data_IF_583905074068
#
_entry.id   IF_583905074068
#
_cell.length_a   1.000
_cell.length_b   1.000
_cell.length_c   1.000
_cell.angle_alpha   90.00
_cell.angle_beta   90.00
_cell.angle_gamma   90.00
#
_symmetry.space_group_name_H-M   'P 1'
#
loop_
_entity.id
_entity.type
_entity.pdbx_description
1 polymer ?
#
# COMPACT_ATOMS: atom_id res chain seq x y z
N UNK A 1 -0.31 35.08 -15.40
CA UNK A 1 0.85 35.25 -15.74
C UNK A 1 1.50 34.85 -14.16
N UNK A 2 1.58 34.87 -13.06
CA UNK A 2 2.25 34.40 -11.96
C UNK A 2 1.57 33.25 -11.66
N UNK A 3 0.00 32.59 -11.62
CA UNK A 3 -0.20 31.32 -11.70
C UNK A 3 0.23 30.03 -12.54
N UNK A 4 0.51 30.16 -12.96
CA UNK A 4 1.09 29.56 -14.26
C UNK A 4 2.76 29.05 -13.88
N UNK A 5 3.28 30.02 -13.60
CA UNK A 5 4.71 30.29 -12.66
C UNK A 5 4.79 29.48 -11.28
N UNK A 6 4.32 29.56 -10.51
CA UNK A 6 3.89 29.25 -8.75
C UNK A 6 3.78 27.39 -9.10
N UNK A 7 2.59 27.04 -10.25
CA UNK A 7 2.53 26.17 -10.37
C UNK A 7 3.88 25.03 -10.92
N UNK A 8 4.73 25.71 -12.02
CA UNK A 8 5.75 25.30 -12.08
C UNK A 8 6.92 24.90 -11.29
N UNK A 9 7.28 25.72 -9.92
CA UNK A 9 7.66 26.11 -9.17
C UNK A 9 7.28 24.37 -8.17
N UNK A 10 6.09 24.74 -7.47
CA UNK A 10 5.81 23.31 -6.74
C UNK A 10 5.60 22.22 -7.30
N UNK A 11 5.26 22.02 -8.65
CA UNK A 11 5.50 20.45 -9.52
C UNK A 11 7.02 20.30 -9.41
N UNK A 12 7.80 21.02 -9.80
CA UNK A 12 9.19 20.97 -10.08
C UNK A 12 9.69 20.04 -8.17
N UNK A 13 9.56 20.80 -7.30
CA UNK A 13 9.33 20.75 -5.83
C UNK A 13 9.02 19.48 -5.43
N UNK A 14 7.78 18.58 -5.73
CA UNK A 14 7.12 17.53 -5.76
C UNK A 14 7.73 16.65 -6.03
N UNK A 15 8.36 16.80 -7.68
CA UNK A 15 8.79 16.01 -8.44
C UNK A 15 10.11 15.80 -8.00
N UNK A 16 10.96 17.12 -8.02
CA UNK A 16 12.59 16.82 -6.56
C UNK A 16 12.27 15.62 -5.86
N UNK A 17 11.44 16.40 -4.81
CA UNK A 17 11.43 15.45 -3.55
C UNK A 17 10.79 13.52 -4.14
N UNK A 18 10.34 13.37 -4.96
CA UNK A 18 9.93 12.21 -5.58
C UNK A 18 10.85 11.61 -5.75
N UNK A 19 11.75 12.24 -6.84
CA UNK A 19 13.41 11.96 -7.31
C UNK A 19 13.93 11.66 -6.68
N UNK A 20 13.85 12.07 -5.16
CA UNK A 20 15.10 11.38 -4.12
C UNK A 20 14.68 10.69 -3.14
N UNK A 21 13.43 10.05 -3.15
CA UNK A 21 12.94 9.27 -2.10
C UNK A 21 13.62 7.81 -2.89
N UNK A 22 13.95 6.88 -2.00
CA UNK A 22 14.74 5.49 -2.16
C UNK A 22 14.34 4.53 -1.33
N UNK A 23 13.38 3.81 -1.71
CA UNK A 23 12.83 2.85 -0.26
C UNK A 23 12.26 1.74 -1.46
N UNK A 24 12.40 0.42 -0.41
CA UNK A 24 11.91 -1.00 -1.39
C UNK A 24 10.18 -0.57 -1.48
N UNK A 25 9.91 0.21 -0.44
CA UNK A 25 7.97 -0.18 -0.33
C UNK A 25 7.79 1.86 -0.95
N UNK A 26 8.77 2.17 -2.04
CA UNK A 26 8.53 3.63 -2.56
C UNK A 26 8.83 3.44 -4.06
N UNK A 27 7.31 3.54 -4.96
CA UNK A 27 7.72 3.35 -6.41
C UNK A 27 9.02 5.05 -6.79
N UNK A 28 10.48 3.91 -7.24
CA UNK A 28 11.17 5.08 -7.67
C UNK A 28 10.35 5.62 -8.74
N UNK A 29 10.92 7.44 -8.76
CA UNK A 29 10.92 8.14 -10.24
C UNK A 29 12.27 8.03 -10.72
N UNK A 30 12.13 7.65 -12.18
CA UNK A 30 13.75 7.95 -13.14
C UNK A 30 13.51 9.20 -13.70
N UNK A 31 12.48 10.08 -13.80
CA UNK A 31 12.26 11.23 -14.51
C UNK A 31 11.48 11.72 -15.11
N UNK A 32 11.22 12.80 -15.59
CA UNK A 32 9.88 13.48 -16.37
C UNK A 32 10.88 13.63 -17.83
N UNK A 33 9.67 13.56 -19.24
CA UNK A 33 10.34 13.84 -20.25
C UNK A 33 8.59 14.30 -20.96
N UNK A 34 8.99 15.53 -22.03
CA UNK A 34 8.14 15.79 -22.60
C UNK A 34 8.12 15.34 -23.98
N UNK A 35 6.86 15.75 -24.82
CA UNK A 35 6.68 14.75 -25.77
C UNK A 35 5.77 13.69 -26.33
N UNK A 36 5.01 13.52 -25.11
CA UNK A 36 4.13 12.60 -25.23
C UNK A 36 2.75 12.77 -24.76
N UNK A 37 2.32 14.00 -25.02
CA UNK A 37 0.85 14.86 -25.09
C UNK A 37 1.37 16.14 -24.72
N UNK A 38 0.36 16.66 -24.14
CA UNK A 38 -0.07 18.25 -23.45
C UNK A 38 1.02 18.31 -22.06
N UNK A 39 1.09 17.73 -21.75
CA UNK A 39 1.55 17.93 -20.15
C UNK A 39 2.89 17.00 -20.39
N UNK A 40 3.71 17.23 -19.61
CA UNK A 40 4.96 16.70 -18.91
C UNK A 40 4.83 15.23 -18.35
N UNK A 41 5.26 13.75 -19.32
CA UNK A 41 5.01 12.43 -18.35
C UNK A 41 6.14 12.12 -17.69
N UNK A 42 5.48 11.29 -16.53
CA UNK A 42 6.30 11.21 -15.59
C UNK A 42 7.37 9.24 -15.90
N UNK A 43 8.17 9.22 -15.87
CA UNK A 43 8.56 8.03 -15.92
C UNK A 43 9.37 6.66 -14.84
N UNK A 44 8.46 6.28 -14.21
CA UNK A 44 8.57 4.90 -13.41
C UNK A 44 9.02 3.75 -14.16
N UNK A 45 9.03 2.72 -13.46
CA UNK A 45 9.22 1.57 -13.62
C UNK A 45 8.32 0.58 -13.84
N UNK A 46 8.21 0.01 -14.68
CA UNK A 46 7.01 -0.66 -14.96
C UNK A 46 6.61 -2.00 -13.68
N UNK A 47 5.43 -2.09 -13.06
CA UNK A 47 5.04 -3.07 -12.27
C UNK A 47 3.73 -4.02 -12.89
N UNK A 48 4.40 -5.24 -13.16
CA UNK A 48 3.22 -6.45 -13.75
C UNK A 48 1.56 -6.48 -12.90
N UNK A 49 2.10 -7.01 -11.82
CA UNK A 49 0.71 -6.96 -11.01
C UNK A 49 -0.14 -6.08 -10.61
N UNK A 50 0.00 -4.75 -11.21
CA UNK A 50 -0.64 -3.62 -11.33
C UNK A 50 -0.93 -3.18 -10.00
N UNK A 51 -2.29 -2.62 -9.50
CA UNK A 51 -2.41 -2.03 -8.81
C UNK A 51 -2.82 -2.77 -7.54
N UNK A 52 -2.52 -2.49 -6.14
CA UNK A 52 -3.21 -3.28 -4.63
C UNK A 52 -4.71 -3.65 -5.02
N UNK A 53 -5.98 -2.68 -6.04
CA UNK A 53 -7.32 -3.14 -5.72
C UNK A 53 -7.56 -4.31 -6.69
N UNK A 54 -6.68 -4.08 -7.97
CA UNK A 54 -6.74 -5.17 -9.06
C UNK A 54 -6.37 -6.15 -8.51
N UNK A 55 -5.73 -5.99 -7.64
CA UNK A 55 -4.47 -7.27 -7.53
C UNK A 55 -5.28 -8.39 -5.92
N UNK A 56 -6.04 -7.76 -5.22
CA UNK A 56 -7.05 -8.18 -4.44
C UNK A 56 -8.05 -9.09 -5.17
N UNK A 57 -8.64 -8.17 -5.94
CA UNK A 57 -9.91 -8.86 -6.97
C UNK A 57 -9.61 -9.76 -7.25
N UNK A 58 -8.41 -10.15 -8.04
CA UNK A 58 -7.78 -11.23 -8.76
C UNK A 58 -7.82 -12.43 -7.61
N UNK A 59 -7.07 -12.29 -6.93
CA UNK A 59 -6.07 -13.08 -5.90
C UNK A 59 -6.55 -13.22 -4.62
N UNK A 60 -7.22 -12.06 -3.93
CA UNK A 60 -7.57 -12.29 -2.54
C UNK A 60 -7.60 -14.07 -1.88
N UNK A 61 -8.92 -14.46 -2.56
CA UNK A 61 -8.75 -15.59 -2.07
C UNK A 61 -7.58 -17.30 -1.80
N UNK A 62 -6.69 -16.71 -2.47
CA UNK A 62 -5.42 -17.30 -2.56
C UNK A 62 -3.99 -16.57 -1.72
N UNK A 63 -4.58 -16.34 -1.04
CA UNK A 63 -3.73 -14.93 -0.21
C UNK A 63 -3.24 -15.60 1.66
N UNK A 64 -2.53 -15.90 1.44
CA UNK A 64 -2.21 -16.53 2.83
C UNK A 64 -1.99 -15.26 4.20
N UNK A 65 -2.42 -15.40 5.53
CA UNK A 65 -2.30 -14.41 7.07
C UNK A 65 -1.05 -13.51 6.45
N UNK A 66 0.20 -14.57 6.31
CA UNK A 66 1.88 -14.12 6.26
C UNK A 66 1.78 -12.72 4.99
N UNK A 67 1.01 -13.07 3.58
CA UNK A 67 0.99 -12.40 2.60
C UNK A 67 0.55 -11.40 2.68
N UNK A 68 -1.10 -11.29 3.40
CA UNK A 68 -1.98 -10.30 3.86
C UNK A 68 -1.60 -9.50 4.50
N UNK A 69 -0.60 -10.00 5.80
CA UNK A 69 0.16 -8.89 6.57
C UNK A 69 1.14 -8.32 5.89
N UNK A 70 1.53 -9.14 5.19
CA UNK A 70 3.03 -8.50 4.35
C UNK A 70 2.90 -7.18 3.19
N UNK A 71 1.87 -7.48 3.32
CA UNK A 71 0.94 -6.40 2.25
C UNK A 71 1.06 -4.82 2.70
N UNK A 72 0.43 -5.19 4.56
CA UNK A 72 0.10 -4.05 4.97
C UNK A 72 1.73 -3.57 5.78
N UNK A 73 2.22 -4.65 6.32
CA UNK A 73 4.17 -4.39 6.76
C UNK A 73 5.11 -3.27 5.18
N UNK A 74 4.34 -3.62 4.30
CA UNK A 74 5.34 -3.10 3.10
C UNK A 74 4.65 -1.61 2.83
N UNK A 75 3.35 -1.49 2.97
CA UNK A 75 2.50 0.05 2.83
C UNK A 75 3.51 1.00 4.05
N UNK A 76 2.81 0.41 5.54
CA UNK A 76 3.19 1.00 6.43
C UNK A 76 4.72 1.01 6.40
N UNK A 77 5.73 0.34 6.28
CA UNK A 77 7.46 0.48 5.97
C UNK A 77 7.28 2.11 4.93
N UNK A 78 6.27 1.98 3.93
CA UNK A 78 6.79 2.94 2.79
C UNK A 78 6.10 4.60 3.63
N UNK A 79 5.22 4.26 4.19
CA UNK A 79 4.61 5.55 5.20
C UNK A 79 5.50 6.29 5.85
N UNK A 80 6.16 5.41 6.85
CA UNK A 80 6.86 5.87 7.64
C UNK A 80 8.65 6.54 6.83
N UNK A 81 8.82 5.49 6.20
CA UNK A 81 10.25 6.05 5.58
C UNK A 81 10.21 7.40 5.26
N UNK A 82 8.69 7.94 4.80
CA UNK A 82 8.72 9.44 4.26
C UNK A 82 8.91 10.71 5.40
N UNK A 83 7.88 9.83 6.55
CA UNK A 83 8.21 10.76 7.90
C UNK A 83 9.47 10.86 8.16
N UNK A 84 10.26 9.90 7.89
CA UNK A 84 11.69 9.85 8.84
C UNK A 84 12.08 10.63 7.72
N UNK A 85 12.76 10.45 6.35
CA UNK A 85 13.55 10.55 5.62
C UNK A 85 13.17 11.80 4.95
N UNK A 86 12.28 12.31 4.31
CA UNK A 86 11.72 13.34 3.50
C UNK A 86 11.34 14.85 3.85
N UNK A 87 11.51 15.24 5.14
CA UNK A 87 10.85 16.21 5.76
C UNK A 87 8.94 16.10 5.69
N UNK A 88 8.72 15.06 6.06
CA UNK A 88 7.03 15.06 6.54
C UNK A 88 6.06 15.54 5.18
N UNK A 89 6.77 14.64 3.63
CA UNK A 89 5.87 14.24 2.75
C UNK A 89 4.43 13.94 2.70
N UNK A 90 3.55 14.28 2.87
CA UNK A 90 1.85 14.04 2.85
C UNK A 90 1.55 13.90 1.49
N UNK A 91 1.67 12.31 0.96
CA UNK A 91 1.13 11.84 0.14
C UNK A 91 -0.48 12.69 -0.44
N UNK A 92 -1.23 12.34 0.27
CA UNK A 92 -2.22 13.32 0.18
C UNK A 92 -3.67 12.92 -0.83
N UNK A 93 -2.98 11.47 -1.58
CA UNK A 93 -3.83 10.50 -2.19
C UNK A 93 -4.10 9.11 -2.00
N UNK A 94 -3.15 8.61 -0.98
CA UNK A 94 -3.19 7.30 -0.83
C UNK A 94 -4.42 6.37 -0.81
N UNK A 95 -4.33 5.59 -2.00
CA UNK A 95 -5.76 4.84 -2.57
C UNK A 95 -5.25 3.47 -2.83
N UNK A 96 -6.00 2.49 -2.89
CA UNK A 96 -5.85 1.06 -3.14
C UNK A 96 -5.42 1.29 -4.62
N UNK A 97 -5.66 2.42 -5.52
CA UNK A 97 -4.63 2.41 -6.93
C UNK A 97 -3.16 2.83 -7.11
N UNK A 98 -3.22 3.68 -5.80
CA UNK A 98 -1.57 4.22 -5.54
C UNK A 98 -0.85 3.36 -5.04
N UNK A 99 -1.66 2.19 -4.82
CA UNK A 99 -0.06 0.99 -4.25
C UNK A 99 -0.47 0.01 -5.40
N UNK A 100 1.05 -0.06 -5.77
CA UNK A 100 1.35 -1.12 -6.82
C UNK A 100 1.76 -2.37 -6.57
N UNK A 101 1.72 -3.75 -6.68
CA UNK A 101 2.39 -5.10 -6.03
C UNK A 101 3.36 -5.22 -7.55
N UNK A 102 4.78 -5.26 -6.93
CA UNK A 102 5.68 -5.83 -7.60
C UNK A 102 5.76 -7.27 -7.83
N UNK A 103 6.16 -8.11 -9.08
CA UNK A 103 6.29 -9.16 -9.29
C UNK A 103 6.65 -10.07 -7.88
N UNK A 104 8.00 -9.77 -6.93
CA UNK A 104 8.00 -10.53 -5.64
C UNK A 104 6.70 -10.37 -4.90
N UNK A 105 5.73 -9.88 -5.20
CA UNK A 105 4.64 -9.89 -4.01
C UNK A 105 4.57 -9.12 -3.24
N UNK A 106 5.57 -7.79 -3.29
CA UNK A 106 5.98 -6.19 -2.38
C UNK A 106 5.36 -5.62 -2.12
N UNK A 107 4.50 -5.07 -1.87
CA UNK A 107 3.46 -3.77 -2.43
C UNK A 107 4.22 -2.04 -2.13
N UNK A 108 4.27 -1.58 -3.37
CA UNK A 108 5.06 -0.21 -3.30
C UNK A 108 3.84 1.00 -3.06
N UNK A 109 3.92 2.25 -2.12
CA UNK A 109 3.51 3.54 -2.70
C UNK A 109 3.87 4.02 -4.09
N UNK A 110 2.92 4.73 -4.79
CA UNK A 110 3.12 5.21 -5.98
C UNK A 110 2.90 6.35 -5.82
N UNK A 111 2.98 7.44 -7.25
CA UNK A 111 2.22 9.07 -7.55
C UNK A 111 2.27 9.86 -6.26
N UNK A 112 3.29 9.80 -5.72
CA UNK A 112 3.33 10.92 -4.44
C UNK A 112 3.25 12.50 -5.03
N UNK A 113 2.05 13.39 -3.95
CA UNK A 113 2.39 14.87 -4.09
C UNK A 113 1.61 15.12 -5.19
N UNK A 114 1.00 13.86 -6.03
CA UNK A 114 0.34 14.31 -7.43
C UNK A 114 -0.82 15.02 -7.15
N UNK A 115 -1.88 14.82 -6.60
CA UNK A 115 -3.21 15.16 -6.46
C UNK A 115 -3.44 16.44 -6.23
N UNK A 116 -2.56 17.42 -5.09
CA UNK A 116 -2.26 18.24 -5.22
C UNK A 116 -1.88 19.29 -6.14
N UNK A 117 -1.40 18.47 -7.25
CA UNK A 117 -0.63 19.43 -8.85
C UNK A 117 -1.98 19.49 -9.75
N UNK A 118 -2.47 18.40 -9.97
CA UNK A 118 -3.82 17.44 -10.56
C UNK A 118 -4.75 18.82 -10.57
N UNK A 119 -4.73 19.09 -9.52
CA UNK A 119 -6.14 20.19 -8.67
C UNK A 119 -6.23 21.29 -9.34
N UNK A 120 -4.64 21.78 -9.29
CA UNK A 120 -4.43 23.13 -9.45
C UNK A 120 -3.95 23.48 -11.38
N UNK A 121 -3.19 22.44 -11.80
CA UNK A 121 -3.32 22.29 -13.30
C UNK A 121 -4.20 22.40 -13.99
N UNK A 122 -5.74 21.62 -13.28
CA UNK A 122 -6.86 22.08 -14.67
C UNK A 122 -8.01 22.50 -13.58
N UNK A 123 -8.66 23.48 -14.17
CA UNK A 123 -9.57 23.94 -13.76
C UNK A 123 -10.70 23.19 -13.49
N UNK A 124 -11.32 23.56 -12.53
CA UNK A 124 -12.58 22.87 -12.15
C UNK A 124 -12.75 21.49 -12.95
N UNK A 125 -12.96 21.50 -13.92
CA UNK A 125 -12.79 19.84 -14.80
C UNK A 125 -12.34 18.93 -14.64
N UNK A 126 -10.84 19.12 -14.05
CA UNK A 126 -9.68 18.25 -14.22
C UNK A 126 -9.38 17.52 -12.24
N UNK A 127 -9.69 18.93 -11.60
CA UNK A 127 -10.18 18.24 -10.23
C UNK A 127 -11.80 18.18 -10.12
N UNK A 128 -12.36 17.61 -10.72
CA UNK A 128 -13.45 16.92 -10.59
C UNK A 128 -13.17 15.78 -11.22
N UNK A 129 -12.34 15.40 -12.17
CA UNK A 129 -11.85 14.40 -12.41
C UNK A 129 -10.62 13.85 -11.95
N UNK A 130 -9.95 14.33 -11.13
CA UNK A 130 -8.91 14.15 -10.50
C UNK A 130 -9.14 13.80 -9.02
N UNK A 131 -10.67 14.01 -8.51
CA UNK A 131 -11.29 13.52 -7.81
C UNK A 131 -11.41 11.43 -8.50
N UNK A 132 -10.49 11.55 -9.35
CA UNK A 132 -10.73 10.03 -10.48
C UNK A 132 -11.60 8.67 -9.52
N UNK A 133 -12.62 8.94 -9.83
CA UNK A 133 -13.91 7.51 -9.68
C UNK A 133 -12.87 6.53 -8.72
N UNK A 134 -13.49 6.51 -7.68
CA UNK A 134 -12.86 5.78 -6.86
C UNK A 134 -11.80 6.16 -5.84
N UNK A 135 -11.52 6.94 -5.78
CA UNK A 135 -9.92 7.61 -4.39
C UNK A 135 -11.15 8.45 -3.36
N UNK A 136 -12.06 8.29 -3.60
CA UNK A 136 -12.99 9.26 -2.52
C UNK A 136 -13.41 8.15 -0.92
N UNK A 137 -13.16 6.37 -1.41
CA UNK A 137 -13.47 5.93 -0.01
C UNK A 137 -12.05 5.61 0.71
N UNK A 138 -11.03 6.37 0.17
CA UNK A 138 -9.90 6.16 1.26
C UNK A 138 -9.93 7.48 1.53
N UNK A 139 -10.33 8.94 1.15
CA UNK A 139 -10.13 10.32 1.96
C UNK A 139 -11.06 10.45 2.84
N UNK A 140 -10.26 10.74 3.64
CA UNK A 140 -10.31 11.31 5.05
C UNK A 140 -11.82 12.73 5.10
N UNK A 141 -12.46 12.64 5.70
CA UNK A 141 -14.02 13.36 6.08
C UNK A 141 -13.51 14.91 6.11
N UNK A 142 -12.47 15.61 6.43
CA UNK A 142 -11.80 16.90 6.21
C UNK A 142 -10.98 17.36 5.27
N UNK A 143 -10.91 16.43 4.37
CA UNK A 143 -10.99 16.97 2.95
C UNK A 143 -11.67 17.21 1.52
N UNK A 144 -12.85 16.90 2.35
CA UNK A 144 -14.51 16.59 1.19
C UNK A 144 -14.32 18.25 1.03
N UNK A 145 -14.05 19.48 1.38
CA UNK A 145 -14.49 20.72 0.96
C UNK A 145 -15.81 21.12 0.65
N UNK A 146 -17.06 20.93 2.11
CA UNK A 146 -18.02 20.80 1.25
C UNK A 146 -18.78 22.31 1.59
N UNK A 147 -17.64 22.83 2.83
CA UNK A 147 -18.54 24.30 2.41
C UNK A 147 -18.68 25.35 0.88
N UNK A 148 -19.56 25.66 0.78
CA UNK A 148 -19.83 26.95 -0.51
C UNK A 148 -20.34 27.50 0.75
N UNK A 149 -19.46 28.82 -0.19
CA UNK A 149 -19.70 29.94 0.61
C UNK A 149 -20.75 30.77 0.43
N UNK A 150 -21.76 31.59 2.05
CA UNK A 150 -22.99 31.46 1.68
C UNK A 150 -23.60 33.06 0.78
N UNK A 151 -22.06 33.76 0.84
CA UNK A 151 -22.35 35.08 0.15
C UNK A 151 -22.59 35.22 -0.91
N UNK A 152 -22.17 33.82 -1.74
CA UNK A 152 -21.93 33.66 -3.72
C UNK A 152 -20.30 34.75 -4.01
N UNK A 153 -19.47 34.88 -3.05
CA UNK A 153 -18.40 35.60 -3.21
C UNK A 153 -17.69 34.01 -3.51
N UNK A 154 -16.88 34.30 -4.93
CA UNK A 154 -15.46 33.40 -5.59
C UNK A 154 -14.23 33.88 -4.44
N UNK A 155 -14.85 33.96 -3.05
CA UNK A 155 -13.40 33.79 -2.13
C UNK A 155 -12.90 32.53 -2.78
N UNK A 156 -11.80 32.55 -2.90
CA UNK A 156 -10.39 31.50 -3.48
C UNK A 156 -10.71 30.31 -2.71
N UNK A 157 -11.37 29.60 -2.80
CA UNK A 157 -12.04 28.39 -2.19
C UNK A 157 -10.82 27.91 -0.97
N UNK A 158 -10.10 28.22 -0.19
CA UNK A 158 -9.05 27.91 0.38
C UNK A 158 -8.97 26.34 1.06
N UNK A 159 -8.74 25.34 0.28
CA UNK A 159 -8.92 24.05 0.48
C UNK A 159 -7.89 23.42 0.74
N UNK A 160 -8.56 22.57 1.91
CA UNK A 160 -7.89 21.93 3.05
C UNK A 160 -6.74 21.30 2.47
N UNK A 161 -6.19 21.52 2.61
CA UNK A 161 -4.52 20.79 2.62
C UNK A 161 -4.50 19.56 2.89
N UNK A 162 -4.10 18.16 2.29
CA UNK A 162 -3.64 17.00 3.13
C UNK A 162 -2.60 17.07 4.00
N UNK A 163 -2.90 16.29 4.73
CA UNK A 163 -1.99 16.26 6.20
C UNK A 163 -1.36 14.51 6.31
N UNK A 164 -0.49 14.41 7.15
CA UNK A 164 0.26 13.38 7.65
C UNK A 164 -1.37 12.45 8.53
N UNK A 165 -2.16 13.27 8.82
CA UNK A 165 -3.20 12.33 9.82
C UNK A 165 -4.51 11.80 8.70
N UNK A 166 -4.17 12.84 7.29
CA UNK A 166 -5.47 12.24 6.25
C UNK A 166 -4.70 11.24 5.89
N UNK A 167 -3.30 11.29 5.62
CA UNK A 167 -2.91 9.78 5.15
C UNK A 167 -2.90 8.98 6.15
N UNK A 168 -2.97 8.53 7.52
CA UNK A 168 -3.45 8.19 8.47
C UNK A 168 -4.70 7.31 8.36
N UNK A 169 -5.71 7.70 7.72
CA UNK A 169 -7.21 8.16 7.78
C UNK A 169 -7.19 6.93 6.35
N UNK A 170 -6.45 7.12 5.54
CA UNK A 170 -6.63 6.33 3.95
C UNK A 170 -5.78 5.57 4.18
N UNK A 171 -4.64 5.13 5.08
CA UNK A 171 -3.97 4.01 5.81
C UNK A 171 -5.09 3.14 5.78
N UNK A 172 -5.72 3.71 7.22
CA UNK A 172 -6.81 2.90 7.44
C UNK A 172 -8.07 1.99 6.60
N UNK A 173 -7.99 2.73 5.37
CA UNK A 173 -8.61 2.16 4.56
C UNK A 173 -8.07 1.09 3.39
N UNK A 174 -6.93 1.10 3.46
CA UNK A 174 -5.87 0.22 2.63
C UNK A 174 -5.86 -0.97 3.50
N UNK A 175 -5.81 -0.70 5.05
CA UNK A 175 -5.90 -1.86 5.87
C UNK A 175 -7.58 -2.75 5.95
N UNK A 176 -8.09 -2.21 5.83
CA UNK A 176 -9.69 -2.42 5.37
C UNK A 176 -9.76 -3.62 4.31
N UNK A 177 -9.38 -2.71 3.06
CA UNK A 177 -9.27 -3.37 1.51
C UNK A 177 -8.41 -4.60 1.62
N UNK A 178 -7.25 -4.39 2.48
CA UNK A 178 -6.30 -5.85 2.20
C UNK A 178 -6.70 -7.08 3.34
N UNK A 179 -7.34 -6.51 4.68
CA UNK A 179 -7.89 -7.52 5.83
C UNK A 179 -9.52 -7.86 4.81
N UNK A 180 -10.06 -7.42 3.80
CA UNK A 180 -11.37 -8.07 3.12
C UNK A 180 -11.27 -8.41 1.63
N UNK A 181 -10.62 -8.18 1.30
CA UNK A 181 -10.44 -8.21 -0.02
C UNK A 181 -11.50 -7.00 -1.01
N UNK A 182 -11.95 -6.12 -0.16
CA UNK A 182 -13.16 -5.09 -1.28
C UNK A 182 -12.88 -3.88 -0.93
N UNK A 183 -12.84 -3.08 -1.61
CA UNK A 183 -12.95 -1.64 -1.85
C UNK A 183 -13.78 -1.17 0.06
N UNK A 184 -13.22 -0.05 0.33
CA UNK A 184 -13.92 0.15 1.40
C UNK A 184 -15.15 1.30 1.04
N UNK A 185 -16.42 1.37 1.85
CA UNK A 185 -17.48 1.19 1.37
C UNK A 185 -18.22 0.32 -0.25
N UNK A 186 -17.94 -1.09 -0.38
CA UNK A 186 -17.98 -1.69 -1.63
C UNK A 186 -19.52 -1.56 -2.01
N UNK A 187 -20.27 -1.85 -0.96
CA UNK A 187 -22.50 -1.87 -0.36
C UNK A 187 -22.73 -0.61 -1.55
N UNK A 188 -22.12 0.87 -1.40
CA UNK A 188 -22.17 2.33 -2.25
C UNK A 188 -22.02 1.75 -3.63
N UNK A 189 -23.21 1.94 -4.45
CA UNK A 189 -22.71 1.66 -6.08
C UNK A 189 -22.17 2.91 -6.69
N UNK A 190 -22.51 3.76 -6.38
CA UNK A 190 -22.02 5.55 -6.88
C UNK A 190 -20.94 6.09 -5.64
N UNK A 191 -20.16 7.08 -6.05
CA UNK A 191 -19.78 7.68 -5.18
C UNK A 191 -20.12 8.67 -4.47
N UNK A 192 -21.17 9.54 -5.39
CA UNK A 192 -21.91 10.08 -4.17
C UNK A 192 -22.59 9.85 -3.16
N UNK A 193 -22.52 8.42 -3.03
CA UNK A 193 -23.08 7.90 -1.81
C UNK A 193 -22.36 7.64 -0.63
N UNK A 194 -20.87 7.47 -1.35
CA UNK A 194 -19.65 6.84 -0.46
C UNK A 194 -19.70 8.73 0.09
N UNK A 195 -19.36 9.67 -0.39
CA UNK A 195 -19.25 11.37 0.21
C UNK A 195 -20.44 11.70 0.54
N UNK A 196 -21.94 11.39 0.36
CA UNK A 196 -22.59 11.69 1.80
C UNK A 196 -22.78 10.91 2.78
N UNK A 197 -22.20 9.64 2.97
CA UNK A 197 -21.95 8.64 4.17
C UNK A 197 -20.60 9.40 4.49
N UNK A 198 -19.41 9.90 4.45
CA UNK A 198 -18.16 10.45 4.84
C UNK A 198 -18.76 11.63 5.33
N UNK A 199 -19.08 12.51 4.73
CA UNK A 199 -19.46 13.95 5.37
C UNK A 199 -20.97 13.35 6.68
N UNK A 200 -21.33 12.82 6.50
CA UNK A 200 -22.08 11.85 7.65
C UNK A 200 -21.59 11.63 9.03
N UNK A 201 -20.13 11.70 8.98
CA UNK A 201 -18.70 10.23 9.75
C UNK A 201 -19.17 8.84 9.86
N UNK A 202 -19.89 8.69 8.99
CA UNK A 202 -20.33 7.08 8.43
C UNK A 202 -19.15 6.37 7.87
N UNK A 203 -18.73 5.59 9.18
CA UNK A 203 -17.40 4.64 8.34
C UNK A 203 -17.73 3.17 7.98
N UNK A 204 -17.12 2.68 6.95
CA UNK A 204 -17.17 1.32 6.25
C UNK A 204 -17.61 0.63 7.46
N UNK A 205 -18.65 -0.60 7.16
CA UNK A 205 -18.65 -1.95 7.75
C UNK A 205 -17.48 -2.73 8.23
N UNK A 206 -17.75 -3.00 9.26
CA UNK A 206 -16.65 -4.14 9.37
C UNK A 206 -17.22 -5.55 8.68
N UNK A 207 -15.77 -5.71 7.93
CA UNK A 207 -15.96 -7.68 7.08
C UNK A 207 -16.19 -8.70 8.03
N UNK A 208 -16.58 -9.56 7.47
CA UNK A 208 -16.51 -10.59 8.51
C UNK A 208 -15.55 -11.26 7.86
N UNK A 209 -14.60 -11.00 7.14
CA UNK A 209 -13.09 -12.12 7.28
C UNK A 209 -12.54 -12.48 7.90
N UNK A 210 -11.50 -13.49 7.85
CA UNK A 210 -11.16 -14.12 9.23
C UNK A 210 -9.54 -13.46 9.27
N UNK A 211 -9.57 -12.60 8.49
CA UNK A 211 -8.24 -11.63 8.51
C UNK A 211 -8.46 -10.28 9.43
N UNK A 212 -9.96 -9.93 9.66
CA UNK A 212 -10.23 -9.37 10.84
C UNK A 212 -10.11 -9.44 11.99
N UNK A 213 -9.13 -9.57 13.00
CA UNK A 213 -9.69 -10.11 14.24
C UNK A 213 -9.95 -8.57 14.69
N UNK A 214 -10.46 -8.72 16.20
CA UNK A 214 -10.77 -7.32 16.80
C UNK A 214 -9.94 -6.43 16.92
N UNK A 215 -8.44 -6.82 17.30
CA UNK A 215 -7.64 -5.94 17.52
C UNK A 215 -7.66 -4.93 16.21
N UNK A 216 -7.20 -5.80 15.08
CA UNK A 216 -6.69 -5.33 13.83
C UNK A 216 -8.39 -4.06 13.60
N UNK A 217 -9.63 -4.96 14.07
CA UNK A 217 -10.66 -3.76 13.72
C UNK A 217 -10.56 -2.49 14.72
N UNK A 218 -10.46 -3.14 16.17
CA UNK A 218 -9.77 -1.40 17.04
C UNK A 218 -8.96 -0.40 16.04
N UNK A 219 -7.94 -1.34 15.25
CA UNK A 219 -7.05 -0.43 15.07
C UNK A 219 -6.88 0.60 13.77
N UNK A 220 -8.29 0.08 12.96
CA UNK A 220 -8.89 0.77 11.68
C UNK A 220 -9.38 1.39 12.23
N UNK A 221 -10.73 1.50 13.38
CA UNK A 221 -10.94 2.86 13.63
C UNK A 221 -10.49 3.11 14.31
N UNK A 222 -9.17 3.29 15.38
CA UNK A 222 -8.70 4.63 15.34
C UNK A 222 -7.50 5.48 14.42
N UNK A 223 -7.11 4.79 13.15
CA UNK A 223 -6.79 5.49 12.41
C UNK A 223 -8.43 6.48 11.40
N UNK A 224 -9.28 5.62 11.63
CA UNK A 224 -10.62 6.72 11.57
C UNK A 224 -10.86 7.35 12.24
N UNK A 225 -10.42 8.05 13.47
CA UNK A 225 -11.04 8.72 14.27
C UNK A 225 -11.32 10.27 13.91
N UNK A 226 -12.38 11.02 13.60
CA UNK A 226 -12.92 12.19 13.15
C UNK A 226 -13.11 13.04 14.60
N UNK A 227 -13.21 12.89 15.53
CA UNK A 227 -13.00 13.78 17.07
C UNK A 227 -12.04 14.37 17.24
N UNK A 228 -11.02 13.71 17.35
CA UNK A 228 -9.60 14.16 18.21
C UNK A 228 -8.82 13.59 16.47
N UNK A 229 -8.56 14.42 15.91
CA UNK A 229 -7.73 13.77 14.76
C UNK A 229 -6.18 13.58 14.86
N UNK A 230 -5.41 14.24 15.97
CA UNK A 230 -4.15 13.97 16.45
C UNK A 230 -4.42 12.36 17.37
N UNK A 231 -5.78 12.26 17.70
CA UNK A 231 -5.24 10.60 18.17
C UNK A 231 -4.96 9.33 17.04
N UNK A 232 -5.12 9.64 16.08
CA UNK A 232 -5.05 8.76 14.71
C UNK A 232 -3.52 8.15 15.03
N UNK A 233 -3.03 6.87 15.09
CA UNK A 233 -1.68 6.80 15.32
C UNK A 233 -0.81 7.21 14.44
N UNK A 234 0.67 7.60 14.55
CA UNK A 234 1.26 8.01 13.81
C UNK A 234 2.33 7.16 13.07
N UNK A 235 3.16 7.12 11.68
CA UNK A 235 3.23 5.95 11.16
C UNK A 235 4.69 4.96 11.81
N UNK A 236 5.26 5.76 12.74
CA UNK A 236 6.05 4.19 13.36
C UNK A 236 4.79 3.58 14.40
N UNK A 237 3.49 4.03 15.24
CA UNK A 237 2.39 3.11 15.53
C UNK A 237 2.19 1.95 14.56
N UNK A 238 1.65 2.66 13.67
CA UNK A 238 1.22 1.90 12.30
C UNK A 238 2.48 0.89 12.40
N UNK A 239 3.62 1.18 11.67
CA UNK A 239 5.08 -0.08 11.70
C UNK A 239 4.87 -0.46 12.88
N UNK A 240 4.95 -0.34 14.06
CA UNK A 240 4.99 -1.27 14.82
C UNK A 240 4.13 -2.32 15.10
N UNK A 241 2.46 -1.65 15.17
CA UNK A 241 1.44 -2.11 15.47
C UNK A 241 0.87 -3.49 14.24
N UNK A 242 1.82 -3.63 13.19
CA UNK A 242 2.03 -4.63 12.03
C UNK A 242 3.19 -5.74 12.25
N UNK A 243 3.91 -5.30 13.00
CA UNK A 243 5.12 -5.53 13.22
C UNK A 243 4.68 -6.82 14.11
N UNK A 244 4.23 -6.16 15.39
CA UNK A 244 3.57 -7.19 16.45
C UNK A 244 2.62 -8.47 15.23
N UNK A 245 1.80 -7.71 15.08
CA UNK A 245 0.91 -8.84 14.42
C UNK A 245 1.38 -9.76 13.34
N UNK A 246 2.63 -9.82 12.12
CA UNK A 246 3.43 -10.19 11.96
C UNK A 246 4.01 -11.71 12.88
N UNK A 247 4.49 -10.79 13.56
CA UNK A 247 5.27 -12.00 14.71
C UNK A 247 4.50 -12.79 15.35
N UNK A 248 3.16 -12.48 15.93
CA UNK A 248 2.24 -13.18 16.77
C UNK A 248 2.00 -14.40 15.27
N UNK A 249 1.22 -13.75 13.62
CA UNK A 249 1.46 -14.72 12.84
C UNK A 249 2.03 -16.16 12.88
N UNK A 250 3.87 -15.56 12.87
CA UNK A 250 5.04 -16.16 12.87
C UNK A 250 5.04 -17.37 13.58
N UNK A 251 4.27 -17.05 15.17
CA UNK A 251 5.20 -17.96 16.47
C UNK A 251 4.05 -19.09 15.99
N UNK A 252 4.70 -19.79 15.74
CA UNK A 252 3.58 -21.56 15.87
C UNK A 252 2.72 -21.21 16.86
N UNK A 253 1.20 -21.27 16.67
CA UNK A 253 0.15 -21.67 17.44
C UNK A 253 0.08 -22.47 18.11
N UNK A 254 1.22 -23.52 18.00
CA UNK A 254 0.61 -25.10 18.31
C UNK A 254 1.24 -25.84 19.54
N UNK A 255 1.58 -24.52 20.47
CA UNK A 255 1.65 -24.92 22.25
C UNK A 255 0.38 -25.07 22.34
N UNK A 256 -0.46 -24.75 21.48
CA UNK A 256 -2.25 -24.93 22.47
C UNK A 256 -2.75 -25.94 22.17
N UNK A 257 -2.31 -26.58 20.88
CA UNK A 257 -2.88 -27.77 20.45
C UNK A 257 -1.83 -29.23 21.17
N UNK A 258 -1.36 -29.14 21.98
CA UNK A 258 -0.66 -29.74 22.31
C UNK A 258 -0.09 -30.42 23.98
N UNK A 259 -1.29 -28.91 24.42
CA UNK A 259 -1.67 -28.95 25.95
C UNK A 259 -2.52 -30.13 26.33
N UNK A 260 -3.40 -31.05 25.64
CA UNK A 260 -4.31 -31.96 26.01
C UNK A 260 -3.66 -33.09 25.66
N UNK A 261 -2.71 -33.44 25.48
CA UNK A 261 -2.22 -34.77 25.16
C UNK A 261 -1.29 -34.91 25.88
N UNK A 262 -0.14 -33.91 26.50
CA UNK A 262 0.51 -33.86 27.24
C UNK A 262 0.27 -34.27 28.59
N UNK A 263 -0.92 -34.07 29.06
CA UNK A 263 -1.45 -34.07 30.28
C UNK A 263 -2.36 -35.25 30.19
N UNK A 264 -2.48 -36.19 29.48
CA UNK A 264 -3.35 -37.46 29.42
C UNK A 264 -1.97 -38.75 29.49
N UNK A 265 -0.55 -38.50 29.12
CA UNK A 265 0.50 -39.59 29.36
C UNK A 265 1.25 -39.35 30.89
N UNK A 266 1.19 -38.88 31.74
CA UNK A 266 1.37 -38.90 33.03
C UNK A 266 0.18 -40.18 33.61
N UNK A 267 -0.31 -40.76 33.17
CA UNK A 267 -0.89 -42.10 33.82
C UNK A 267 -0.78 -43.70 33.31
N UNK A 268 0.32 -43.79 33.98
CA UNK A 268 0.20 -45.31 34.26
C UNK A 268 0.75 -46.37 33.72
N UNK A 269 2.21 -46.89 33.56
CA UNK A 269 2.00 -48.42 33.60
C UNK A 269 4.06 -48.94 32.98
N UNK A 270 4.49 -49.31 33.90
CA UNK A 270 5.27 -50.19 33.71
C UNK A 270 6.12 -50.46 32.53
N UNK A 271 7.77 -50.36 32.89
CA UNK A 271 9.19 -51.10 32.49
C UNK A 271 8.91 -52.08 31.33
N UNK A 272 9.10 -51.76 30.33
CA UNK A 272 10.11 -52.82 29.96
C UNK A 272 11.39 -52.43 28.79
N UNK A 273 12.39 -52.88 29.20
CA UNK A 273 13.57 -52.22 28.30
C UNK A 273 13.59 -52.54 26.26
N UNK A 274 13.78 -51.47 25.56
CA UNK A 274 14.17 -52.23 24.28
C UNK A 274 15.56 -52.75 24.16
N UNK A 275 15.52 -53.66 22.88
CA UNK A 275 17.23 -53.85 22.59
C UNK A 275 17.59 -53.27 21.63
N UNK A 276 19.09 -53.51 21.93
CA UNK A 276 19.95 -52.57 20.53
C UNK A 276 20.58 -52.43 19.44
N UNK A 277 19.73 -51.61 18.65
CA UNK A 277 20.32 -51.85 17.12
C UNK A 277 21.74 -51.40 17.10
N UNK A 278 22.46 -52.41 16.32
CA UNK A 278 23.92 -52.67 16.15
C UNK A 278 23.11 -52.92 14.54
N UNK A 279 23.59 -52.13 13.89
CA UNK A 279 24.07 -52.10 12.23
C UNK A 279 24.30 -50.61 11.26
N UNK A 280 25.06 -50.49 10.57
CA UNK A 280 25.70 -49.24 9.69
C UNK A 280 24.86 -48.85 8.67
N UNK A 281 23.83 -47.73 9.04
CA UNK A 281 23.31 -47.42 7.69
C UNK A 281 24.16 -46.76 6.78
N UNK A 282 23.65 -47.15 5.56
CA UNK A 282 24.92 -46.71 4.62
C UNK A 282 24.08 -45.47 3.75
N UNK A 283 24.95 -44.66 3.58
CA UNK A 283 23.84 -43.50 2.99
C UNK A 283 24.52 -43.64 1.52
N UNK A 284 23.59 -43.42 0.37
CA UNK A 284 23.50 -42.99 -1.00
C UNK A 284 23.89 -41.97 -1.62
N UNK A 285 24.98 -41.56 -1.74
CA UNK A 285 25.57 -40.55 -2.75
C UNK A 285 24.71 -40.61 -4.32
N UNK A 286 23.70 -39.34 -4.49
CA UNK A 286 23.78 -38.65 -6.05
C UNK A 286 22.20 -38.09 -5.35
N UNK A 287 22.94 -37.03 -5.59
CA UNK A 287 21.90 -35.52 -5.50
C UNK A 287 21.75 -34.79 -7.39
N UNK A 288 20.95 -35.47 -7.86
CA UNK A 288 20.51 -35.47 -9.51
C UNK A 288 19.78 -33.80 -9.14
N UNK A 289 20.62 -32.72 -9.53
CA UNK A 289 19.82 -31.50 -9.80
C UNK A 289 19.07 -31.57 -11.34
N UNK A 290 18.18 -30.85 -11.55
CA UNK A 290 17.21 -30.57 -12.44
C UNK A 290 17.86 -29.44 -13.44
N UNK A 291 17.84 -29.18 -14.83
CA UNK A 291 18.32 -28.28 -15.80
C UNK A 291 17.47 -26.90 -15.41
N UNK A 292 17.93 -26.05 -15.68
CA UNK A 292 17.93 -24.79 -15.83
C UNK A 292 17.07 -24.42 -17.04
N UNK A 293 15.91 -23.63 -17.20
CA UNK A 293 15.19 -23.82 -19.09
C UNK A 293 15.65 -22.57 -19.18
N UNK A 294 16.29 -22.26 -20.40
CA UNK A 294 16.89 -21.10 -20.70
C UNK A 294 15.74 -20.84 -22.36
N UNK A 295 14.31 -20.53 -21.91
CA UNK A 295 13.01 -20.10 -22.36
C UNK A 295 12.43 -18.87 -22.33
N UNK A 296 13.33 -17.74 -22.28
CA UNK A 296 12.44 -16.04 -22.24
C UNK A 296 13.23 -15.07 -23.48
N UNK A 297 14.11 -15.52 -23.54
CA UNK A 297 15.47 -14.63 -24.82
C UNK A 297 14.87 -14.81 -26.41
N UNK A 298 13.73 -15.06 -26.88
CA UNK A 298 12.97 -14.85 -27.62
C UNK A 298 11.83 -13.94 -28.13
N UNK A 299 11.62 -12.79 -27.63
CA UNK A 299 10.77 -11.77 -28.71
C UNK A 299 11.15 -10.66 -27.67
N UNK A 300 11.15 -9.92 -29.00
CA UNK A 300 11.66 -8.32 -28.98
C UNK A 300 12.76 -7.84 -30.25
N UNK A 301 13.41 -7.46 -31.23
CA UNK A 301 14.62 -7.46 -31.52
C UNK A 301 14.85 -5.87 -31.99
N UNK A 302 13.61 -5.16 -31.27
CA UNK A 302 13.90 -3.62 -31.07
C UNK A 302 13.97 -2.96 -29.66
N UNK A 303 14.64 -3.61 -28.71
CA UNK A 303 15.68 -3.20 -27.56
C UNK A 303 16.96 -3.60 -28.00
N UNK A 304 17.57 -3.59 -28.38
CA UNK A 304 18.76 -3.83 -28.38
C UNK A 304 19.82 -2.22 -29.51
N UNK A 305 18.72 -1.91 -30.00
CA UNK A 305 19.28 -0.61 -30.50
C UNK A 305 19.51 0.60 -29.47
N UNK A 306 18.38 0.60 -28.28
CA UNK A 306 18.06 1.57 -27.56
C UNK A 306 19.58 1.43 -26.54
N UNK A 307 19.97 0.27 -26.17
CA UNK A 307 21.39 0.48 -25.43
C UNK A 307 22.61 0.71 -25.66
N UNK A 308 22.72 0.89 -27.05
CA UNK A 308 24.13 1.38 -27.73
C UNK A 308 24.09 2.86 -27.90
N UNK A 309 23.09 3.94 -27.40
CA UNK A 309 23.10 4.86 -26.94
C UNK A 309 23.27 5.65 -26.02
N UNK A 310 23.55 4.58 -24.96
CA UNK A 310 23.57 5.09 -23.05
C UNK A 310 25.21 5.18 -22.94
N UNK A 311 26.40 4.45 -23.68
CA UNK A 311 27.16 4.63 -23.49
C UNK A 311 27.93 6.02 -23.71
N UNK A 312 28.53 6.98 -22.92
CA UNK A 312 29.14 7.89 -22.99
C UNK A 312 30.41 7.78 -23.07
N UNK A 313 31.21 7.78 -24.32
CA UNK A 313 33.04 7.42 -24.96
C UNK A 313 33.82 8.08 -23.70
N UNK A 314 34.29 7.30 -23.12
CA UNK A 314 35.71 7.70 -22.25
C UNK A 314 36.35 8.30 -23.25
N UNK A 315 36.89 9.37 -22.79
CA UNK A 315 38.08 10.08 -23.09
C UNK A 315 38.14 11.14 -21.85
#
# INVERSE_FOLDING_TARGET
MGLTLRLSQRLRREIKVWLNLRHANVLPLFGTTVGFGRFPAMVCPWVENGTLTVYLEDRYHSLSAIKVLGLLDNVASGLRYREFHSRCVVHGDLSGSNVLIRENGRACIADFGLSMLLTELGGSTFAASSHARGTLRWTAPELLDLEVPEDGMEEESQRVAPTTQSDVYSFGSIMLQILSGKMPYHYYKREAQVVHAVSRGMKPRRPSSTFTTERRWMFIQQCWSTMDIESRPSSEEIAEFIEEELTDCRTPSDVDFLRPLLAIQIGSTATRPLPPLDGPVRIPDTVVEPPVSTAVLARAPRLQSLLSALVPART
#
